data_IF_847994091252
#
_entry.id   IF_847994091252
#
_cell.length_a   1.000
_cell.length_b   1.000
_cell.length_c   1.000
_cell.angle_alpha   90.00
_cell.angle_beta   90.00
_cell.angle_gamma   90.00
#
_symmetry.space_group_name_H-M   'P 1'
#
loop_
_entity.id
_entity.type
_entity.pdbx_description
1 polymer ?
#
# COMPACT_ATOMS: atom_id res chain seq x y z
N UNK A 1 6.99 -18.46 2.41
CA UNK A 1 8.07 -19.07 1.83
C UNK A 1 9.65 -18.88 2.91
N UNK A 2 10.44 -19.54 2.77
CA UNK A 2 11.54 -20.16 3.41
C UNK A 2 12.10 -19.11 2.89
N UNK A 3 12.73 -17.85 3.77
CA UNK A 3 14.08 -16.99 3.60
C UNK A 3 15.34 -17.32 3.86
N UNK A 4 15.02 -18.38 3.14
CA UNK A 4 16.53 -19.03 2.88
C UNK A 4 17.81 -18.21 2.91
N UNK A 5 19.28 -18.29 2.41
CA UNK A 5 20.31 -17.77 2.43
C UNK A 5 20.14 -17.62 0.88
N UNK A 6 19.91 -18.57 -0.03
CA UNK A 6 19.91 -18.66 -1.61
C UNK A 6 19.05 -18.02 -1.91
N UNK A 7 17.87 -17.69 -1.25
CA UNK A 7 16.65 -17.08 -1.30
C UNK A 7 16.93 -14.87 -1.78
N UNK A 8 18.02 -15.07 -0.44
CA UNK A 8 18.13 -13.62 -0.08
C UNK A 8 19.39 -13.32 -1.20
N UNK A 9 20.09 -13.96 -1.45
CA UNK A 9 20.99 -13.62 -2.60
C UNK A 9 20.58 -13.62 -3.72
N UNK A 10 19.85 -14.55 -4.27
CA UNK A 10 18.80 -14.41 -5.85
C UNK A 10 18.50 -12.51 -5.53
N UNK A 11 17.27 -12.64 -4.37
CA UNK A 11 16.83 -11.16 -4.88
C UNK A 11 17.65 -9.93 -4.28
N UNK A 12 18.83 -10.27 -3.81
CA UNK A 12 19.54 -9.00 -3.55
C UNK A 12 21.01 -9.19 -4.86
N UNK A 13 20.62 -9.70 -6.06
CA UNK A 13 21.48 -9.96 -7.15
C UNK A 13 20.30 -9.66 -8.05
N UNK A 14 18.97 -9.39 -7.75
CA UNK A 14 17.88 -8.81 -8.96
C UNK A 14 18.17 -7.11 -8.33
N UNK A 15 18.64 -7.21 -6.83
CA UNK A 15 18.30 -5.04 -7.27
C UNK A 15 19.83 -4.89 -7.47
N UNK A 16 20.62 -5.68 -7.61
CA UNK A 16 22.02 -5.27 -8.22
C UNK A 16 21.76 -5.14 -9.48
N UNK A 17 21.54 -6.04 -10.44
CA UNK A 17 21.03 -6.07 -11.43
C UNK A 17 19.62 -5.40 -12.17
N UNK A 18 18.84 -4.81 -11.51
CA UNK A 18 18.00 -3.91 -11.50
C UNK A 18 18.58 -2.33 -11.66
N UNK A 19 19.43 -1.88 -10.48
CA UNK A 19 20.03 -1.27 -10.61
C UNK A 19 21.11 -0.42 -11.68
N UNK A 20 21.60 -1.84 -12.14
CA UNK A 20 22.79 -1.62 -13.34
C UNK A 20 21.79 -1.51 -14.53
N UNK A 21 20.57 -2.32 -14.86
CA UNK A 21 19.64 -1.89 -15.95
C UNK A 21 19.76 -0.19 -16.10
N UNK A 22 19.01 0.12 -14.96
CA UNK A 22 18.88 1.63 -14.91
C UNK A 22 19.89 2.48 -15.32
N UNK A 23 20.83 2.26 -14.53
CA UNK A 23 22.11 3.01 -14.72
C UNK A 23 22.47 3.39 -16.92
N UNK A 24 22.62 1.75 -17.16
CA UNK A 24 22.40 1.33 -19.21
C UNK A 24 21.79 2.16 -19.40
N UNK A 25 20.24 2.20 -19.01
CA UNK A 25 19.23 3.06 -20.29
C UNK A 25 19.73 4.54 -19.86
N UNK A 26 20.08 4.83 -18.44
CA UNK A 26 20.41 6.78 -18.73
C UNK A 26 21.86 6.74 -18.74
N UNK A 27 22.44 6.18 -19.01
CA UNK A 27 24.32 6.90 -19.23
C UNK A 27 25.03 7.01 -18.14
N UNK A 28 26.21 7.99 -18.40
CA UNK A 28 26.82 7.89 -17.38
C UNK A 28 26.82 9.58 -16.61
N UNK A 29 25.47 10.05 -17.03
CA UNK A 29 24.63 11.43 -16.39
C UNK A 29 24.25 11.37 -14.98
N UNK A 30 24.23 10.11 -14.23
CA UNK A 30 23.78 9.31 -12.68
C UNK A 30 24.28 8.34 -12.20
N UNK A 31 24.88 8.47 -11.39
CA UNK A 31 25.88 7.75 -10.42
C UNK A 31 24.92 6.24 -10.07
N UNK A 32 25.50 5.26 -10.37
CA UNK A 32 24.85 4.07 -9.67
C UNK A 32 24.68 4.12 -8.18
N UNK A 33 23.73 3.67 -7.99
CA UNK A 33 22.80 3.62 -6.23
C UNK A 33 24.07 2.52 -5.95
N UNK A 34 24.31 1.15 -6.16
CA UNK A 34 25.48 0.02 -5.87
C UNK A 34 26.70 0.31 -6.72
N UNK A 35 27.58 0.67 -6.63
CA UNK A 35 28.52 1.26 -7.39
C UNK A 35 29.88 0.49 -7.07
N UNK A 36 29.71 -0.35 -6.40
CA UNK A 36 31.05 -1.53 -6.35
C UNK A 36 31.29 -2.20 -6.93
N UNK A 37 31.97 -3.58 -7.11
CA UNK A 37 32.10 -4.80 -7.51
C UNK A 37 30.79 -5.40 -7.22
N UNK A 38 30.09 -6.61 -8.20
CA UNK A 38 28.68 -7.20 -7.81
C UNK A 38 28.72 -7.88 -6.79
N UNK A 39 29.96 -8.54 -6.42
CA UNK A 39 29.99 -9.62 -5.20
C UNK A 39 29.68 -8.84 -3.91
N UNK A 40 30.41 -7.76 -3.80
CA UNK A 40 30.44 -6.52 -2.68
C UNK A 40 29.25 -5.62 -2.73
N UNK A 41 28.52 -5.36 -3.29
CA UNK A 41 27.18 -4.70 -3.40
C UNK A 41 26.16 -6.18 -3.29
N UNK A 42 26.33 -7.02 -3.60
CA UNK A 42 25.22 -8.60 -2.99
C UNK A 42 25.33 -8.42 -1.72
N UNK A 43 26.94 -8.52 -1.64
CA UNK A 43 26.91 -8.79 0.44
C UNK A 43 26.52 -7.95 1.24
N UNK A 44 26.54 -6.37 0.45
CA UNK A 44 25.96 -5.08 1.36
C UNK A 44 24.17 -5.35 1.05
N UNK A 45 23.55 -5.75 0.43
CA UNK A 45 22.60 -5.18 0.27
C UNK A 45 22.12 -7.02 0.93
N UNK A 46 22.48 -7.89 1.36
CA UNK A 46 22.12 -8.88 1.78
C UNK A 46 22.15 -8.50 3.51
N UNK A 47 23.27 -7.74 4.04
CA UNK A 47 23.63 -7.22 5.39
C UNK A 47 22.37 -6.22 5.49
N UNK A 48 22.20 -5.45 4.76
CA UNK A 48 20.58 -4.98 5.08
C UNK A 48 19.57 -5.44 4.67
N UNK A 49 18.89 -6.27 4.43
CA UNK A 49 17.73 -7.29 4.41
C UNK A 49 18.01 -8.17 5.75
N UNK A 50 19.26 -8.02 6.54
CA UNK A 50 19.44 -9.25 7.50
C UNK A 50 19.25 -8.30 8.48
N UNK A 51 20.17 -7.10 8.61
CA UNK A 51 20.25 -6.10 9.45
C UNK A 51 18.54 -5.17 9.99
N UNK A 52 18.17 -4.47 11.32
CA UNK A 52 17.30 -4.00 11.82
C UNK A 52 16.72 -2.68 10.80
N UNK A 53 17.39 -2.54 9.40
CA UNK A 53 18.09 -0.99 8.92
C UNK A 53 17.39 -1.07 7.32
N UNK A 54 16.13 -2.14 7.27
CA UNK A 54 15.32 -2.49 6.09
C UNK A 54 14.92 -1.32 5.22
N UNK A 55 14.74 0.19 5.95
CA UNK A 55 14.66 1.34 5.65
C UNK A 55 15.47 2.26 5.00
N UNK A 56 16.94 1.34 5.30
CA UNK A 56 18.36 1.92 4.22
C UNK A 56 17.90 1.11 3.23
N UNK A 57 17.43 0.40 2.81
CA UNK A 57 17.43 -0.51 1.66
C UNK A 57 16.37 -0.27 0.85
N UNK A 58 15.02 -0.01 1.02
CA UNK A 58 13.75 0.77 0.71
C UNK A 58 14.41 1.85 0.05
N UNK A 59 14.96 3.02 0.85
CA UNK A 59 15.80 4.33 0.45
C UNK A 59 16.43 4.01 -0.84
N UNK A 60 17.13 3.03 -1.00
CA UNK A 60 17.74 2.74 -1.93
C UNK A 60 17.25 2.28 -3.65
N UNK A 61 16.54 1.26 -3.05
CA UNK A 61 15.32 0.95 -4.10
C UNK A 61 14.26 2.18 -4.38
N UNK A 62 13.94 3.17 -3.34
CA UNK A 62 13.32 4.25 -4.22
C UNK A 62 14.06 5.09 -5.09
N UNK A 63 15.51 5.28 -4.95
CA UNK A 63 16.81 6.22 -5.91
C UNK A 63 16.85 5.56 -7.17
N UNK A 64 16.62 4.21 -7.04
CA UNK A 64 16.34 3.41 -8.57
C UNK A 64 15.36 3.59 -9.03
N UNK A 65 14.34 3.55 -8.43
CA UNK A 65 12.73 3.85 -9.47
C UNK A 65 12.54 5.30 -9.56
N UNK A 66 13.47 6.33 -9.24
CA UNK A 66 13.25 7.80 -9.31
C UNK A 66 13.88 7.86 -10.30
N UNK A 67 15.31 7.46 -11.06
CA UNK A 67 15.97 7.15 -11.94
C UNK A 67 15.61 6.39 -12.88
N UNK A 68 14.73 5.28 -12.66
CA UNK A 68 14.19 4.66 -13.51
C UNK A 68 12.69 5.49 -14.31
N UNK A 69 12.15 6.00 -13.55
CA UNK A 69 10.94 6.89 -14.09
C UNK A 69 11.45 7.99 -14.94
N UNK A 70 12.59 8.46 -15.43
CA UNK A 70 13.19 9.45 -16.51
C UNK A 70 13.86 8.66 -17.88
N UNK A 71 13.57 7.56 -17.82
CA UNK A 71 13.94 6.83 -18.81
C UNK A 71 12.85 7.19 -19.42
N UNK A 72 13.50 7.78 -21.30
CA UNK A 72 12.76 8.35 -22.14
C UNK A 72 11.71 7.26 -22.52
N UNK A 73 12.27 6.18 -23.27
CA UNK A 73 11.74 4.83 -24.27
C UNK A 73 10.58 4.25 -23.43
N UNK A 74 9.39 4.39 -23.48
CA UNK A 74 7.87 3.94 -22.44
C UNK A 74 8.02 2.44 -22.56
N UNK A 75 8.24 1.92 -23.23
CA UNK A 75 8.48 0.36 -22.84
C UNK A 75 9.35 -0.47 -21.95
N UNK A 76 10.60 0.26 -22.51
CA UNK A 76 11.65 -0.23 -21.12
C UNK A 76 11.75 0.29 -20.18
N UNK A 77 10.84 1.49 -19.80
CA UNK A 77 10.63 1.95 -18.46
C UNK A 77 9.77 1.49 -17.73
N UNK A 78 8.68 0.76 -18.81
CA UNK A 78 7.24 -0.30 -18.15
C UNK A 78 8.00 -1.66 -17.83
N UNK A 79 8.93 -2.11 -18.55
CA UNK A 79 9.63 -3.24 -18.36
C UNK A 79 10.38 -3.34 -16.73
N UNK A 80 11.36 -2.14 -16.61
CA UNK A 80 12.16 -2.10 -15.43
C UNK A 80 10.94 -2.00 -14.20
N UNK A 81 9.67 -0.84 -14.61
CA UNK A 81 9.24 -0.61 -13.66
C UNK A 81 8.45 -1.70 -12.56
N UNK A 82 7.56 -2.72 -13.73
CA UNK A 82 7.77 -3.92 -13.78
C UNK A 82 8.43 -4.84 -12.57
N UNK A 83 9.62 -4.87 -13.01
CA UNK A 83 10.39 -5.46 -12.13
C UNK A 83 10.70 -5.30 -10.88
N UNK A 84 10.85 -3.75 -10.56
CA UNK A 84 11.20 -2.86 -9.69
C UNK A 84 9.89 -3.08 -8.78
N UNK A 85 8.23 -3.65 -9.40
CA UNK A 85 7.25 -3.51 -8.05
C UNK A 85 7.62 -4.78 -7.60
N UNK A 86 8.02 -5.69 -8.49
CA UNK A 86 8.23 -7.23 -7.85
C UNK A 86 9.08 -7.06 -6.60
N UNK A 87 10.42 -6.40 -7.04
CA UNK A 87 11.33 -6.61 -5.98
C UNK A 87 11.09 -5.71 -5.18
N UNK A 88 10.13 -4.83 -4.79
CA UNK A 88 9.38 -4.08 -3.95
C UNK A 88 9.03 -4.89 -2.95
N UNK A 89 8.07 -5.59 -3.67
CA UNK A 89 6.80 -6.38 -2.85
C UNK A 89 7.91 -7.50 -2.23
N UNK A 90 8.87 -8.04 -2.57
CA UNK A 90 9.56 -8.95 -1.77
C UNK A 90 10.45 -8.46 -0.92
N UNK A 91 10.81 -6.95 -0.89
CA UNK A 91 11.56 -6.18 -0.06
C UNK A 91 10.93 -6.00 1.55
N UNK A 92 9.42 -5.49 0.54
CA UNK A 92 8.55 -4.92 2.14
C UNK A 92 8.13 -6.19 2.54
N UNK A 93 7.88 -7.80 2.30
CA UNK A 93 7.55 -9.35 2.71
C UNK A 93 8.79 -9.71 3.82
N UNK A 94 9.72 -8.86 3.71
CA UNK A 94 11.25 -9.82 4.32
C UNK A 94 10.36 -9.19 5.62
N UNK A 95 10.80 -10.13 7.25
CA UNK A 95 10.67 -9.81 8.54
C UNK A 95 11.73 -8.47 8.98
N UNK A 96 11.80 -7.77 9.68
CA UNK A 96 11.89 -6.30 10.37
C UNK A 96 13.26 -7.06 11.34
N UNK A 97 13.53 -8.49 11.40
CA UNK A 97 14.42 -8.82 12.04
C UNK A 97 14.54 -10.49 11.84
N UNK A 98 16.03 -10.82 11.52
CA UNK A 98 15.66 -12.53 11.04
C UNK A 98 16.84 -12.98 12.60
N UNK A 99 16.34 -12.04 13.21
CA UNK A 99 17.84 -12.19 14.71
C UNK A 99 16.95 -13.13 15.37
N UNK A 100 15.87 -13.95 15.60
CA UNK A 100 15.25 -15.00 16.22
C UNK A 100 14.68 -16.20 15.99
N UNK A 101 14.59 -16.35 14.62
CA UNK A 101 14.14 -17.54 13.81
C UNK A 101 14.83 -18.38 13.01
N UNK A 102 15.05 -19.54 13.68
CA UNK A 102 16.03 -20.26 13.35
C UNK A 102 14.71 -21.59 12.40
N UNK A 103 14.09 -20.87 12.58
CA UNK A 103 12.26 -21.55 12.42
C UNK A 103 11.22 -20.55 11.91
N UNK A 104 11.24 -19.74 11.43
CA UNK A 104 9.95 -19.11 10.73
C UNK A 104 9.00 -20.70 10.28
N UNK A 105 8.17 -20.40 11.14
CA UNK A 105 7.56 -21.87 10.88
C UNK A 105 6.53 -21.92 9.63
N UNK A 106 6.60 -23.03 8.98
CA UNK A 106 5.92 -22.60 7.89
C UNK A 106 4.03 -22.73 7.91
N UNK A 107 3.80 -23.03 8.95
CA UNK A 107 2.64 -22.57 8.94
C UNK A 107 2.12 -20.65 9.74
N UNK A 108 3.30 -19.96 9.77
CA UNK A 108 2.87 -18.51 9.46
C UNK A 108 2.62 -17.62 8.38
N UNK A 109 3.29 -18.75 7.25
CA UNK A 109 3.82 -17.71 5.91
C UNK A 109 2.55 -18.01 5.50
N UNK A 110 1.12 -18.63 5.65
CA UNK A 110 -0.20 -18.91 5.01
C UNK A 110 -1.40 -18.30 5.81
N UNK A 111 -1.08 -18.14 7.18
CA UNK A 111 -1.93 -17.77 7.67
C UNK A 111 -3.87 -17.11 7.11
N UNK A 112 -3.35 -16.41 6.00
CA UNK A 112 -4.35 -15.78 5.57
C UNK A 112 -4.91 -16.34 4.23
N UNK A 113 -4.32 -17.82 3.91
CA UNK A 113 -4.71 -18.68 2.63
C UNK A 113 -5.95 -20.17 4.08
N UNK A 114 -5.27 -19.82 5.21
CA UNK A 114 -6.73 -20.28 6.62
C UNK A 114 -8.17 -20.48 6.20
N UNK A 115 -9.14 -21.19 6.27
CA UNK A 115 -10.08 -20.80 7.23
C UNK A 115 -10.14 -20.13 8.01
N UNK A 116 -10.89 -19.04 8.30
CA UNK A 116 -11.22 -17.87 9.00
C UNK A 116 -11.13 -18.25 10.30
N UNK A 117 -11.85 -19.32 10.59
CA UNK A 117 -11.56 -20.10 12.40
C UNK A 117 -10.52 -20.25 12.61
N UNK A 118 -9.43 -20.73 11.54
CA UNK A 118 -7.61 -21.07 11.72
C UNK A 118 -7.17 -20.11 11.42
N UNK A 119 -7.78 -18.46 11.09
CA UNK A 119 -6.38 -17.52 10.77
C UNK A 119 -6.02 -17.12 12.11
N UNK A 120 -7.01 -16.77 12.76
CA UNK A 120 -7.16 -15.66 14.45
C UNK A 120 -6.36 -16.65 15.30
N UNK A 121 -5.43 -16.65 15.86
CA UNK A 121 -5.16 -17.27 17.04
C UNK A 121 -5.99 -16.37 18.07
N UNK A 122 -4.96 -16.53 19.67
CA UNK A 122 -5.97 -15.72 20.68
C UNK A 122 -5.23 -14.80 21.13
N UNK A 123 -3.28 -14.56 20.04
CA UNK A 123 -2.74 -13.32 20.51
C UNK A 123 -2.71 -12.18 19.29
N UNK A 124 -3.93 -12.63 18.28
CA UNK A 124 -3.74 -11.96 16.85
C UNK A 124 -4.76 -10.89 17.04
N UNK A 125 -4.92 -9.71 16.87
CA UNK A 125 -6.04 -8.55 16.81
C UNK A 125 -7.04 -8.82 15.27
N UNK A 126 -8.03 -8.56 15.57
CA UNK A 126 -9.25 -9.02 14.13
C UNK A 126 -9.07 -7.43 13.39
N UNK A 127 -8.48 -8.06 12.29
CA UNK A 127 -8.13 -6.86 10.97
C UNK A 127 -9.11 -7.12 9.71
N UNK A 128 -9.80 -5.94 9.54
CA UNK A 128 -10.67 -6.16 8.05
C UNK A 128 -9.99 -5.04 6.88
N UNK A 129 -9.49 -5.42 6.08
CA UNK A 129 -9.54 -4.47 4.89
C UNK A 129 -10.37 -4.56 3.89
N UNK A 130 -10.81 -3.47 3.93
CA UNK A 130 -12.16 -3.13 2.84
C UNK A 130 -11.47 -2.40 1.59
N UNK A 131 -11.31 -3.34 0.17
CA UNK A 131 -11.29 -1.76 -0.98
C UNK A 131 -12.79 -2.15 -1.41
N UNK A 132 -12.69 -0.82 -2.02
CA UNK A 132 -14.08 -0.89 -3.01
C UNK A 132 -13.89 0.23 -4.14
N UNK A 133 -14.96 0.33 -4.82
CA UNK A 133 -15.39 1.44 -6.10
C UNK A 133 -16.02 2.87 -5.33
N UNK A 134 -15.63 3.27 -5.84
CA UNK A 134 -16.13 5.01 -5.33
C UNK A 134 -17.62 4.98 -5.95
N UNK A 135 -18.29 4.91 -4.84
CA UNK A 135 -20.11 5.20 -4.65
C UNK A 135 -20.72 4.24 -4.51
N UNK A 136 -19.46 3.15 -3.96
CA UNK A 136 -20.31 1.68 -3.76
C UNK A 136 -21.14 1.41 -2.96
N UNK A 137 -20.72 2.54 -1.75
CA UNK A 137 -21.58 2.53 -0.49
C UNK A 137 -20.43 1.85 0.76
N UNK A 138 -19.17 1.71 0.23
CA UNK A 138 -18.10 1.10 1.12
C UNK A 138 -17.88 1.34 2.39
N UNK A 139 -17.48 2.84 2.09
CA UNK A 139 -17.21 3.55 3.44
C UNK A 139 -18.10 3.69 4.55
N UNK A 140 -19.55 3.47 4.26
CA UNK A 140 -20.70 3.51 5.04
C UNK A 140 -20.42 2.14 5.77
N UNK A 141 -20.94 1.28 4.32
CA UNK A 141 -20.49 -0.18 5.02
C UNK A 141 -19.52 -0.25 5.98
N UNK A 142 -18.13 0.23 5.78
CA UNK A 142 -16.87 -0.07 6.55
C UNK A 142 -17.47 0.31 8.06
N UNK A 143 -17.78 1.90 7.89
CA UNK A 143 -18.61 2.92 9.29
C UNK A 143 -19.20 1.95 10.16
N UNK A 144 -20.53 1.22 9.53
CA UNK A 144 -21.17 0.68 10.19
C UNK A 144 -20.93 -0.12 10.59
N UNK A 145 -19.98 -1.02 10.00
CA UNK A 145 -19.72 -2.47 10.91
C UNK A 145 -18.86 -2.43 11.68
N UNK A 146 -17.44 -1.41 11.69
CA UNK A 146 -16.63 -0.83 13.15
C UNK A 146 -17.50 -0.56 14.26
N UNK A 147 -19.28 0.48 13.95
CA UNK A 147 -19.52 0.29 15.13
C UNK A 147 -20.25 -0.70 15.83
N UNK A 148 -20.49 -1.35 15.11
CA UNK A 148 -21.22 -2.64 15.23
C UNK A 148 -20.54 -3.68 16.13
N UNK A 149 -19.06 -3.73 15.62
CA UNK A 149 -18.04 -4.69 15.87
C UNK A 149 -17.34 -4.22 17.15
N UNK A 150 -17.85 -3.03 17.49
CA UNK A 150 -17.14 -2.19 18.25
C UNK A 150 -15.42 -1.96 18.28
N UNK A 151 -14.79 -1.88 17.60
CA UNK A 151 -13.80 -1.51 16.74
C UNK A 151 -13.04 -0.46 16.08
N UNK A 152 -12.18 -0.09 16.17
CA UNK A 152 -11.66 1.46 15.44
C UNK A 152 -11.53 1.10 13.44
N UNK A 153 -12.24 2.39 13.29
CA UNK A 153 -12.07 2.29 12.03
C UNK A 153 -11.50 3.79 11.44
N UNK A 154 -10.85 3.40 10.15
CA UNK A 154 -9.19 3.81 9.89
C UNK A 154 -9.63 4.02 8.05
N UNK A 155 -9.47 5.29 7.70
CA UNK A 155 -9.52 5.81 6.09
C UNK A 155 -8.91 7.14 5.80
N UNK A 156 -9.18 8.07 5.69
CA UNK A 156 -8.09 9.24 5.80
C UNK A 156 -7.17 9.48 6.86
N UNK A 157 -7.77 9.40 8.17
CA UNK A 157 -7.27 9.51 8.83
C UNK A 157 -5.81 8.98 9.36
N UNK A 158 -5.03 7.32 8.85
CA UNK A 158 -4.21 7.11 8.61
C UNK A 158 -3.43 8.07 8.13
N UNK A 159 -3.79 8.48 6.56
CA UNK A 159 -2.86 9.27 5.96
C UNK A 159 -2.63 10.49 5.84
N UNK A 160 -3.35 11.32 7.14
CA UNK A 160 -3.35 12.21 8.41
C UNK A 160 -2.27 12.19 9.11
N UNK A 161 -2.21 11.24 9.34
CA UNK A 161 -1.43 10.94 10.39
C UNK A 161 0.32 10.72 9.70
N UNK A 162 0.27 9.88 9.30
CA UNK A 162 1.72 9.52 8.23
C UNK A 162 1.94 11.10 7.76
N UNK A 163 0.84 11.93 6.51
CA UNK A 163 1.45 13.61 6.53
C UNK A 163 2.01 14.32 7.56
N UNK A 164 1.43 13.95 9.12
CA UNK A 164 2.32 14.69 9.95
C UNK A 164 3.36 14.06 10.03
N UNK A 165 3.65 12.70 10.27
CA UNK A 165 4.87 11.87 10.72
C UNK A 165 5.67 12.77 9.80
N UNK A 166 5.62 12.79 8.81
CA UNK A 166 6.69 13.48 7.34
C UNK A 166 7.07 14.53 7.70
N UNK A 167 5.92 15.37 8.47
CA UNK A 167 5.88 16.94 8.23
C UNK A 167 6.88 17.02 9.28
N UNK A 168 6.61 16.54 11.05
CA UNK A 168 7.36 16.48 12.01
C UNK A 168 8.50 16.11 11.80
N UNK A 169 8.98 15.32 11.29
CA UNK A 169 10.81 14.85 10.85
C UNK A 169 11.24 15.97 10.70
N UNK A 170 10.39 17.07 10.13
CA UNK A 170 11.15 18.41 8.83
C UNK A 170 11.58 19.15 10.19
N UNK A 171 10.63 19.25 10.89
CA UNK A 171 9.99 20.81 11.39
C UNK A 171 10.27 20.57 12.72
N UNK A 172 11.30 20.86 13.65
CA UNK A 172 11.18 21.17 15.32
C UNK A 172 10.70 22.13 15.48
N UNK A 173 10.73 23.10 14.56
CA UNK A 173 10.59 24.47 14.84
C UNK A 173 9.19 25.19 13.60
N UNK A 174 7.53 24.18 13.16
CA UNK A 174 6.89 24.62 13.12
C UNK A 174 5.79 23.72 13.96
N UNK A 175 5.80 23.95 15.21
CA UNK A 175 4.75 23.38 16.06
C UNK A 175 3.75 24.61 16.08
N UNK A 176 2.38 24.76 15.12
CA UNK A 176 1.37 25.29 15.33
C UNK A 176 0.89 25.73 14.17
N UNK A 177 -0.65 25.30 14.31
CA UNK A 177 -1.55 25.82 12.71
C UNK A 177 -1.11 25.11 11.31
N UNK A 178 -1.77 23.88 11.34
CA UNK A 178 -2.49 23.72 9.75
C UNK A 178 -3.67 22.52 10.33
N UNK A 179 -4.36 22.79 10.86
CA UNK A 179 -6.02 21.94 9.81
C UNK A 179 -5.75 21.56 8.66
N UNK A 180 -5.52 20.65 7.81
CA UNK A 180 -5.89 20.81 6.12
C UNK A 180 -6.95 19.83 6.35
N UNK A 181 -7.98 20.35 5.69
CA UNK A 181 -9.26 19.40 5.71
C UNK A 181 -8.63 17.96 4.60
N UNK A 182 -9.23 16.98 5.51
CA UNK A 182 -8.79 15.44 5.31
C UNK A 182 -8.88 15.17 4.23
N UNK A 183 -9.73 15.71 3.29
CA UNK A 183 -10.18 15.52 1.87
C UNK A 183 -9.25 16.17 0.83
N UNK A 184 -9.49 16.91 0.87
CA UNK A 184 -7.96 18.26 0.13
C UNK A 184 -6.87 16.77 -0.16
N UNK A 185 -6.21 16.72 1.12
CA UNK A 185 -5.20 16.38 1.47
C UNK A 185 -4.99 14.66 0.48
N UNK A 186 -6.00 13.87 1.05
CA UNK A 186 -6.00 13.25 0.28
C UNK A 186 -5.87 12.89 -0.97
N UNK A 187 -6.25 13.73 -1.86
CA UNK A 187 -6.82 13.82 -3.30
C UNK A 187 -5.42 14.36 -3.60
N UNK A 188 -4.68 15.57 -3.13
CA UNK A 188 -4.08 15.86 -3.89
C UNK A 188 -2.48 15.39 -4.05
N UNK A 189 -2.29 14.19 -2.53
CA UNK A 189 -1.42 13.53 -2.59
C UNK A 189 -1.20 11.92 -3.32
N UNK A 190 -2.19 11.35 -3.55
CA UNK A 190 -2.35 9.99 -3.22
C UNK A 190 -2.52 10.04 -4.60
N UNK A 191 -2.89 10.90 -5.43
CA UNK A 191 -3.90 10.85 -6.61
C UNK A 191 -2.97 12.27 -7.60
N UNK A 192 -1.90 13.27 -7.15
CA UNK A 192 -2.06 13.76 -8.20
C UNK A 192 -1.00 13.31 -9.24
N UNK A 193 -1.70 13.81 -10.67
CA UNK A 193 -1.19 13.62 -11.26
C UNK A 193 0.51 14.34 -11.54
N UNK A 194 0.97 13.13 -11.96
CA UNK A 194 3.01 13.91 -12.45
C UNK A 194 2.98 15.27 -13.00
N UNK A 195 2.76 16.63 -11.63
CA UNK A 195 3.29 17.61 -12.35
C UNK A 195 4.83 17.62 -13.10
N UNK A 196 4.69 18.23 -13.54
CA UNK A 196 5.93 18.97 -14.17
C UNK A 196 6.96 19.51 -13.24
N UNK A 197 7.63 19.09 -12.50
CA UNK A 197 8.40 19.72 -11.53
C UNK A 197 9.78 20.79 -11.79
N UNK A 198 10.03 21.64 -11.76
CA UNK A 198 11.21 22.37 -11.59
C UNK A 198 12.32 21.43 -11.02
N UNK A 199 13.79 21.35 -11.89
CA UNK A 199 14.78 20.65 -11.15
C UNK A 199 15.48 21.18 -9.58
N UNK A 200 14.76 22.56 -9.33
CA UNK A 200 15.16 22.79 -7.62
C UNK A 200 14.09 22.29 -6.86
N UNK A 201 12.74 22.13 -7.48
CA UNK A 201 11.58 21.72 -6.61
C UNK A 201 11.65 20.16 -6.41
N UNK A 202 12.42 19.57 -7.82
CA UNK A 202 13.03 17.81 -7.53
C UNK A 202 13.65 17.55 -6.62
N UNK A 203 14.64 18.50 -6.43
CA UNK A 203 16.13 18.63 -5.04
C UNK A 203 15.41 18.71 -3.95
N UNK A 204 14.60 19.68 -3.72
CA UNK A 204 14.10 20.00 -2.25
C UNK A 204 13.15 18.78 -2.11
N UNK A 205 12.06 18.32 -3.20
CA UNK A 205 11.71 17.30 -2.77
C UNK A 205 12.47 16.08 -2.33
N UNK A 206 13.72 15.72 -3.27
CA UNK A 206 14.53 14.66 -2.89
C UNK A 206 15.04 14.59 -1.69
N UNK A 207 15.81 16.25 -1.42
CA UNK A 207 16.00 16.13 0.41
C UNK A 207 14.88 16.08 0.94
N UNK A 208 13.65 16.59 1.06
CA UNK A 208 12.70 16.58 1.89
C UNK A 208 12.27 15.39 2.52
N UNK A 209 12.41 14.18 1.56
CA UNK A 209 11.32 12.58 1.68
C UNK A 209 12.85 11.87 1.95
N UNK A 210 14.18 12.06 2.17
CA UNK A 210 15.04 11.20 2.74
C UNK A 210 15.44 10.56 1.17
N UNK A 211 15.73 10.97 0.17
CA UNK A 211 15.78 10.46 -1.56
C UNK A 211 14.22 9.47 -2.10
N UNK A 212 13.33 9.51 -1.36
CA UNK A 212 12.05 8.90 -1.95
C UNK A 212 10.94 9.94 -2.35
N UNK A 213 9.81 9.34 -3.20
CA UNK A 213 9.40 10.52 -3.97
C UNK A 213 7.98 10.50 -2.97
N UNK A 214 7.58 11.33 -2.50
CA UNK A 214 6.82 12.20 -1.78
C UNK A 214 5.37 10.72 -1.57
N UNK A 215 4.78 10.28 -2.88
CA UNK A 215 4.63 9.43 -3.21
C UNK A 215 4.56 8.04 -2.51
N UNK A 216 6.04 7.47 -2.81
CA UNK A 216 6.70 6.28 -2.04
C UNK A 216 6.74 6.62 -0.52
N UNK A 217 7.35 7.25 -0.20
CA UNK A 217 7.87 7.92 1.34
C UNK A 217 6.03 8.16 1.87
N UNK A 218 5.29 8.21 1.16
CA UNK A 218 3.63 8.28 1.82
C UNK A 218 3.10 6.66 2.08
N UNK A 219 3.68 5.64 0.79
CA UNK A 219 3.43 4.39 1.04
C UNK A 219 4.01 3.28 2.36
N UNK A 220 4.90 4.04 2.50
CA UNK A 220 6.06 3.08 3.41
C UNK A 220 5.77 3.55 4.59
N UNK A 221 5.29 4.96 5.09
CA UNK A 221 4.70 4.92 6.67
C UNK A 221 4.09 5.25 6.66
N UNK A 222 2.78 4.54 5.53
CA UNK A 222 1.44 4.30 6.26
C UNK A 222 1.22 2.63 6.21
N UNK A 223 2.36 1.85 5.46
CA UNK A 223 2.48 0.33 5.67
C UNK A 223 3.23 0.49 6.80
N UNK A 224 4.36 1.02 7.45
CA UNK A 224 4.80 0.79 9.21
C UNK A 224 3.49 1.47 10.00
N UNK A 225 2.76 2.00 10.04
CA UNK A 225 1.49 2.50 10.47
C UNK A 225 0.85 1.41 10.86
N UNK A 226 0.41 1.09 9.33
CA UNK A 226 -0.98 -0.05 9.66
C UNK A 226 -0.14 -1.31 10.08
N UNK A 227 0.94 -1.69 10.47
CA UNK A 227 1.47 -2.79 10.86
C UNK A 227 1.90 -2.67 12.54
N UNK A 228 2.10 -1.23 12.65
CA UNK A 228 2.06 -1.60 14.15
C UNK A 228 0.90 -1.51 14.84
N UNK A 229 0.09 -0.77 14.13
CA UNK A 229 -1.64 -0.71 14.77
C UNK A 229 -2.15 -2.19 14.62
N UNK A 230 -1.77 -3.09 14.10
CA UNK A 230 -2.04 -4.24 13.46
C UNK A 230 -1.59 -5.13 15.24
N UNK A 231 -0.63 -4.83 15.73
CA UNK A 231 -0.07 -5.46 17.08
C UNK A 231 -0.67 -5.24 18.46
N UNK A 232 -1.52 -3.57 17.58
CA UNK A 232 -1.83 -3.35 19.37
C UNK A 232 -3.48 -3.39 19.43
N UNK A 233 -4.16 -3.40 18.39
CA UNK A 233 -5.73 -3.07 17.80
C UNK A 233 -6.66 -3.90 16.67
N UNK A 234 -7.77 -4.38 17.37
CA UNK A 234 -8.87 -4.73 15.97
C UNK A 234 -9.36 -3.62 15.49
N UNK A 235 -9.48 -3.06 14.19
CA UNK A 235 -9.85 -2.40 13.41
C UNK A 235 -10.46 -3.10 12.08
N UNK A 236 -11.23 -1.83 11.01
CA UNK A 236 -11.34 -1.52 10.30
C UNK A 236 -10.66 -0.72 9.23
N UNK A 237 -9.72 -0.55 8.27
CA UNK A 237 -8.91 -0.25 7.14
C UNK A 237 -9.85 -0.05 6.21
N UNK A 238 -9.27 1.25 5.57
CA UNK A 238 -10.38 1.56 4.25
C UNK A 238 -9.00 1.79 3.23
N UNK A 239 -9.06 0.66 2.05
CA UNK A 239 -8.26 0.74 0.97
C UNK A 239 -6.57 0.77 1.47
N UNK A 240 -5.95 1.71 0.64
CA UNK A 240 -4.60 1.86 0.98
C UNK A 240 -3.27 0.38 0.50
N UNK A 241 -3.69 -0.53 -0.14
CA UNK A 241 -3.25 -1.80 -0.38
C UNK A 241 -2.88 -2.29 1.37
N UNK A 242 -3.86 -2.09 2.32
CA UNK A 242 -3.74 -2.57 3.48
C UNK A 242 -3.82 -4.36 3.42
N UNK A 243 -4.96 -4.59 2.78
CA UNK A 243 -4.66 -6.11 2.36
C UNK A 243 -3.14 -6.85 2.16
N UNK A 244 -2.75 -6.11 0.85
CA UNK A 244 -1.48 -6.84 0.77
C UNK A 244 -0.35 -6.31 1.47
N UNK A 245 -0.26 -5.56 2.28
CA UNK A 245 0.43 -4.53 3.05
C UNK A 245 0.71 -5.70 4.30
N UNK A 246 -0.25 -5.96 5.09
CA UNK A 246 -0.63 -6.98 6.02
C UNK A 246 -0.34 -8.47 5.33
N UNK A 247 -0.78 -9.53 4.34
CA UNK A 247 -0.31 -10.47 3.88
C UNK A 247 0.86 -10.55 3.19
N UNK A 248 2.17 -9.52 3.37
CA UNK A 248 3.12 -9.56 2.88
C UNK A 248 4.02 -9.33 4.50
N UNK A 249 3.34 -8.66 5.25
CA UNK A 249 3.90 -9.12 6.79
C UNK A 249 3.50 -10.21 7.85
N UNK A 250 2.82 -10.90 7.19
CA UNK A 250 2.24 -12.22 7.38
C UNK A 250 1.31 -11.66 9.13
N UNK A 251 0.59 -10.65 8.72
CA UNK A 251 -0.74 -10.63 9.44
C UNK A 251 -2.01 -10.89 8.98
N UNK A 252 -2.35 -11.76 9.98
CA UNK A 252 -3.88 -12.10 9.92
C UNK A 252 -4.68 -11.48 9.53
N UNK A 253 -5.68 -11.66 8.26
CA UNK A 253 -6.63 -10.39 8.17
C UNK A 253 -7.65 -10.70 7.32
N UNK A 254 -8.85 -9.91 7.11
CA UNK A 254 -10.07 -10.27 6.46
C UNK A 254 -9.64 -9.57 5.17
N UNK A 255 -9.99 -9.78 3.96
CA UNK A 255 -10.12 -9.00 3.17
C UNK A 255 -11.20 -8.67 2.34
N UNK A 256 -11.87 -7.66 1.97
CA UNK A 256 -13.53 -7.32 1.42
C UNK A 256 -12.54 -6.51 0.06
N UNK A 257 -13.79 -6.87 -0.76
CA UNK A 257 -14.53 -5.71 -2.24
C UNK A 257 -15.82 -5.63 -2.26
N UNK A 258 -15.85 -4.25 -1.65
CA UNK A 258 -17.22 -3.74 -2.24
C UNK A 258 -17.66 -3.04 -3.68
N UNK A 259 -18.90 -3.27 -4.31
CA UNK A 259 -18.53 -3.07 -5.60
C UNK A 259 -20.12 -2.49 -5.91
N UNK A 260 -20.78 -1.69 -6.91
CA UNK A 260 -22.05 -1.43 -7.16
C UNK A 260 -21.95 -1.75 -8.74
N UNK A 261 -23.02 -1.67 -9.47
CA UNK A 261 -23.13 -1.37 -10.73
C UNK A 261 -22.72 0.00 -11.02
N UNK A 262 -22.20 0.88 -11.92
CA UNK A 262 -22.03 1.80 -12.35
C UNK A 262 -23.13 3.23 -12.13
N UNK A 263 -24.08 2.83 -12.82
CA UNK A 263 -25.37 3.47 -12.73
C UNK A 263 -26.00 3.62 -11.49
N UNK A 264 -25.68 2.45 -10.42
CA UNK A 264 -26.18 2.82 -9.29
C UNK A 264 -25.57 4.02 -8.51
N UNK A 265 -24.21 3.72 -8.69
CA UNK A 265 -23.14 4.64 -8.06
C UNK A 265 -23.22 5.78 -8.54
N UNK A 266 -23.71 6.28 -9.99
CA UNK A 266 -23.93 7.57 -10.26
C UNK A 266 -25.04 8.30 -9.65
N UNK A 267 -26.18 7.19 -9.33
CA UNK A 267 -27.08 7.58 -8.25
C UNK A 267 -26.49 8.34 -7.40
N UNK A 268 -26.26 7.01 -6.42
CA UNK A 268 -25.54 7.44 -5.17
C UNK A 268 -24.64 8.57 -5.01
N UNK A 269 -24.03 8.65 -6.14
CA UNK A 269 -23.03 9.94 -5.35
C UNK A 269 -23.88 11.46 -6.08
N UNK A 270 -24.89 11.57 -6.85
CA UNK A 270 -25.36 12.00 -7.05
C UNK A 270 -26.94 12.96 -5.97
N UNK A 271 -27.30 12.05 -4.76
CA UNK A 271 -27.71 11.86 -3.64
C UNK A 271 -26.82 12.45 -2.81
N UNK A 272 -25.89 12.41 -2.43
CA UNK A 272 -24.82 12.84 -1.60
C UNK A 272 -24.22 14.16 -2.32
N UNK A 273 -24.17 14.21 -3.26
CA UNK A 273 -23.55 15.99 -3.94
C UNK A 273 -24.89 16.68 -4.99
N UNK A 274 -25.91 17.18 -3.75
CA UNK A 274 -27.27 18.11 -4.41
C UNK A 274 -26.30 18.87 -5.62
N UNK A 275 -24.94 19.25 -6.25
CA UNK A 275 -24.85 19.98 -6.67
C UNK A 275 -24.39 19.22 -8.01
N UNK A 276 -24.20 17.79 -8.32
CA UNK A 276 -23.59 17.04 -9.18
C UNK A 276 -24.98 16.87 -10.22
N UNK A 277 -24.45 16.83 -11.74
CA UNK A 277 -24.93 16.34 -12.44
C UNK A 277 -24.48 14.88 -12.95
N UNK A 278 -25.57 14.40 -13.85
CA UNK A 278 -25.10 12.75 -14.19
C UNK A 278 -23.75 12.91 -14.67
N UNK A 279 -23.39 14.14 -15.37
CA UNK A 279 -21.91 14.06 -16.33
C UNK A 279 -20.95 14.25 -15.32
N UNK A 280 -21.09 15.14 -14.76
CA UNK A 280 -20.06 15.41 -13.26
C UNK A 280 -19.90 14.01 -12.74
N UNK A 281 -20.79 13.47 -12.26
CA UNK A 281 -20.91 12.24 -11.10
C UNK A 281 -19.90 10.84 -12.14
N UNK A 282 -20.58 11.04 -13.58
CA UNK A 282 -19.50 10.06 -14.43
C UNK A 282 -18.37 10.03 -14.30
N UNK A 283 -18.20 11.53 -14.68
CA UNK A 283 -16.40 12.42 -15.07
C UNK A 283 -15.37 11.37 -13.43
N UNK A 284 -16.31 11.90 -12.48
CA UNK A 284 -15.36 11.65 -10.83
C UNK A 284 -15.62 10.69 -10.51
N UNK A 285 -16.97 9.49 -11.24
CA UNK A 285 -16.75 7.95 -10.99
C UNK A 285 -15.19 7.38 -11.28
N UNK A 286 -15.39 7.59 -12.85
CA UNK A 286 -14.26 7.37 -13.59
C UNK A 286 -12.72 7.39 -13.21
N UNK A 287 -12.67 8.67 -12.76
CA UNK A 287 -11.18 9.61 -13.06
C UNK A 287 -10.73 8.83 -11.14
N UNK A 288 -11.71 9.03 -10.12
CA UNK A 288 -11.29 7.99 -8.73
C UNK A 288 -10.97 6.73 -8.55
N UNK A 289 -11.85 5.33 -9.86
CA UNK A 289 -11.55 4.56 -9.92
C UNK A 289 -10.75 3.97 -10.35
N UNK A 290 -10.15 5.02 -11.21
CA UNK A 290 -8.97 4.81 -12.23
C UNK A 290 -7.51 5.35 -11.07
N UNK A 291 -7.57 6.37 -10.50
CA UNK A 291 -6.65 6.49 -9.43
C UNK A 291 -6.19 5.16 -8.25
N UNK A 292 -7.64 4.98 -8.65
CA UNK A 292 -7.74 3.74 -7.36
C UNK A 292 -6.64 2.23 -7.78
N UNK A 293 -7.44 2.18 -8.86
CA UNK A 293 -6.59 0.97 -9.76
C UNK A 293 -4.97 1.12 -9.64
N UNK A 294 -4.48 2.63 -10.49
CA UNK A 294 -2.89 2.93 -10.67
C UNK A 294 -2.83 2.84 -9.81
N UNK A 295 -2.89 3.25 -8.62
CA UNK A 295 -2.23 3.08 -7.11
C UNK A 295 -1.98 1.53 -6.80
N UNK A 296 -2.96 0.75 -6.34
CA UNK A 296 -3.35 -0.53 -6.42
C UNK A 296 -2.67 -1.31 -7.25
N UNK A 297 -2.69 -1.50 -8.40
CA UNK A 297 -1.76 -1.99 -9.17
C UNK A 297 -0.18 -1.56 -9.13
N UNK A 298 -0.21 -0.53 -9.42
CA UNK A 298 1.77 0.13 -9.00
C UNK A 298 2.42 -0.47 -7.72
N UNK A 299 1.50 -0.08 -6.32
CA UNK A 299 2.09 -0.71 -5.19
C UNK A 299 2.40 -2.39 -4.64
N UNK A 300 1.28 -2.90 -5.57
CA UNK A 300 0.94 -4.37 -5.44
C UNK A 300 1.30 -5.13 -6.02
N UNK A 301 1.33 -4.75 -7.65
CA UNK A 301 1.68 -5.47 -8.78
C UNK A 301 0.70 -6.43 -9.08
N UNK A 302 -0.63 -6.08 -8.11
CA UNK A 302 -1.57 -7.16 -8.76
C UNK A 302 -2.81 -6.06 -9.39
N UNK A 303 -3.97 -6.73 -9.78
CA UNK A 303 -4.77 -6.36 -10.45
C UNK A 303 -6.36 -5.96 -9.33
N UNK A 304 -6.38 -4.52 -9.15
CA UNK A 304 -7.43 -3.91 -7.90
C UNK A 304 -8.84 -4.38 -8.71
N UNK A 305 -9.33 -4.98 -7.82
CA UNK A 305 -11.16 -5.72 -8.05
C UNK A 305 -10.57 -6.94 -8.55
N UNK A 306 -10.18 -7.80 -8.81
CA UNK A 306 -9.66 -8.65 -8.88
C UNK A 306 -10.17 -9.88 -7.95
N UNK A 307 -11.50 -10.84 -7.92
CA UNK A 307 -12.01 -11.53 -7.02
C UNK A 307 -10.84 -12.53 -6.48
N UNK A 308 -9.76 -13.13 -6.60
CA UNK A 308 -8.78 -13.58 -6.24
C UNK A 308 -8.49 -13.31 -5.31
N UNK A 309 -8.14 -12.39 -5.14
CA UNK A 309 -7.36 -11.19 -4.05
C UNK A 309 -8.03 -10.84 -2.83
N UNK A 310 -9.23 -11.33 -2.83
CA UNK A 310 -10.13 -11.07 -1.54
C UNK A 310 -10.85 -12.13 -1.15
N UNK A 311 -11.31 -11.74 0.23
CA UNK A 311 -11.57 -13.82 0.68
C UNK A 311 -13.50 -13.13 0.54
N UNK A 312 -13.52 -11.82 0.61
CA UNK A 312 -14.95 -11.76 -0.41
C UNK A 312 -14.73 -10.16 -0.92
N UNK A 313 -15.84 -10.42 -2.35
CA UNK A 313 -16.35 -10.04 -2.82
C UNK A 313 -18.04 -9.91 -3.15
N UNK A 314 -18.15 -8.47 -3.05
CA UNK A 314 -19.79 -8.28 -2.98
C UNK A 314 -20.74 -7.15 -3.55
N UNK A 315 -21.39 -7.24 -4.18
CA UNK A 315 -22.74 -6.19 -4.97
C UNK A 315 -23.61 -5.60 -3.90
N UNK A 316 -23.21 -4.41 -3.46
CA UNK A 316 -23.88 -3.62 -1.90
C UNK A 316 -24.78 -3.10 -2.70
N UNK A 317 -25.81 -3.03 -4.08
CA UNK A 317 -26.24 -2.50 -4.70
C UNK A 317 -27.56 -3.79 -4.36
N UNK A 318 -27.31 -5.00 -4.47
CA UNK A 318 -27.99 -6.00 -4.21
C UNK A 318 -28.66 -6.27 -2.47
N UNK A 319 -28.26 -5.88 -1.77
CA UNK A 319 -28.37 -6.28 -0.45
C UNK A 319 -28.61 -4.39 0.28
N UNK A 320 -28.70 -3.91 -0.16
CA UNK A 320 -28.38 -1.90 0.63
C UNK A 320 -27.37 -2.29 1.41
N UNK A 321 -27.04 -1.18 1.82
CA UNK A 321 -25.75 -0.61 3.06
C UNK A 321 -25.66 -1.85 4.31
N UNK A 322 -27.33 -1.65 4.68
CA UNK A 322 -27.13 -2.89 6.21
C UNK A 322 -27.48 -3.84 6.07
N UNK A 323 -28.61 -4.73 4.62
CA UNK A 323 -27.97 -5.98 4.34
C UNK A 323 -26.61 -6.13 3.81
N UNK A 324 -25.89 -5.73 3.33
CA UNK A 324 -24.46 -5.79 3.34
C UNK A 324 -23.82 -6.05 4.68
N UNK A 325 -23.61 -5.00 5.52
CA UNK A 325 -23.24 -5.12 6.64
C UNK A 325 -23.80 -5.91 7.70
N UNK A 326 -24.92 -6.32 7.63
CA UNK A 326 -25.87 -7.79 8.48
C UNK A 326 -24.85 -9.50 7.73
N UNK A 327 -24.70 -9.03 6.05
CA UNK A 327 -24.08 -10.16 5.62
C UNK A 327 -22.58 -10.71 5.75
N UNK A 328 -22.02 -9.65 6.34
CA UNK A 328 -20.66 -9.50 6.69
C UNK A 328 -20.41 -9.98 8.17
N UNK A 329 -21.28 -9.35 8.74
CA UNK A 329 -21.58 -9.86 10.34
C UNK A 329 -21.63 -11.17 10.38
N UNK A 330 -22.64 -11.77 9.97
CA UNK A 330 -22.77 -13.60 9.81
C UNK A 330 -21.39 -14.16 9.39
N UNK A 331 -21.14 -13.90 8.13
CA UNK A 331 -19.52 -14.38 7.84
C UNK A 331 -18.99 -14.47 8.69
N UNK A 332 -18.51 -12.93 9.76
CA UNK A 332 -17.54 -13.02 10.89
C UNK A 332 -17.62 -13.90 11.67
N UNK A 333 -19.34 -14.30 12.35
CA UNK A 333 -19.63 -15.22 13.45
C UNK A 333 -19.50 -16.25 13.03
N UNK A 334 -19.49 -16.91 11.89
CA UNK A 334 -19.49 -18.51 11.77
C UNK A 334 -18.23 -18.91 11.31
N UNK A 335 -17.38 -17.38 10.86
CA UNK A 335 -15.59 -18.01 11.11
C UNK A 335 -15.45 -17.97 12.34
N UNK A 336 -15.99 -17.32 13.95
CA UNK A 336 -16.01 -17.89 15.06
C UNK A 336 -16.40 -19.27 15.78
N UNK A 337 -17.38 -19.92 15.37
CA UNK A 337 -17.93 -21.02 15.50
C UNK A 337 -17.04 -22.22 14.82
#
# INVERSE_FOLDING_TARGET
>A
MEYTKEYLRELAESIYDLDAEVYAQLGSSLGRVFNRDREGCVNDIIRLMLGNDSHQLRSELALISNMARTIEEKEVRSMIMTEYNRILMEVIALPDSFASSDVLDEKIADLNALQFKNRFGNDHHRIICISRTYGSGGNEIGFMLADKLKINYYDAEIFSAVLKRLQADQDEQIRDNAAYPADKANQEVAFAAPRRMTLKERIREFSRYHGLSKRDAVFFNQSDLICDMAKKEDFIVMGRCADVILTNNHIPHISIFITAPFERRVQHIMELHKDYNEKKAKKMLKQLDRQHQDYYNFYTGRRWGNADNYDLCMNSAAYGITGSVDLILRMLTRAEE
#
